data_IF_107268226501
#
_entry.id   IF_107268226501
#
_cell.length_a   1.000
_cell.length_b   1.000
_cell.length_c   1.000
_cell.angle_alpha   90.00
_cell.angle_beta   90.00
_cell.angle_gamma   90.00
#
_symmetry.space_group_name_H-M   'P 1'
#
loop_
_entity.id
_entity.type
_entity.pdbx_description
1 polymer ?
#
# COMPACT_ATOMS: atom_id res chain seq x y z
N UNK A 1 -26.93 7.50 -5.71
CA UNK A 1 -26.74 6.33 -5.20
C UNK A 1 -25.53 6.19 -5.64
N UNK A 2 -24.83 5.60 -4.83
CA UNK A 2 -23.26 4.85 -4.67
C UNK A 2 -23.45 3.73 -5.53
N UNK A 3 -22.48 3.53 -6.10
CA UNK A 3 -22.39 2.30 -7.31
C UNK A 3 -21.58 1.51 -6.68
N UNK A 4 -22.35 0.20 -6.31
CA UNK A 4 -21.48 -1.09 -5.40
C UNK A 4 -20.76 -2.17 -6.66
N UNK A 5 -19.32 -2.32 -6.22
CA UNK A 5 -19.13 -3.82 -7.18
C UNK A 5 -19.59 -4.79 -7.37
N UNK A 6 -19.24 -5.70 -7.80
CA UNK A 6 -19.55 -6.83 -7.88
C UNK A 6 -19.24 -7.47 -5.86
N UNK A 7 -18.84 -6.90 -5.55
CA UNK A 7 -18.06 -7.70 -3.94
C UNK A 7 -19.35 -6.68 -3.46
N UNK A 8 -20.27 -6.12 -3.80
CA UNK A 8 -21.28 -5.66 -2.59
C UNK A 8 -20.47 -4.46 -1.88
N UNK A 9 -19.02 -3.66 -2.40
CA UNK A 9 -18.27 -2.65 -2.06
C UNK A 9 -18.64 -1.22 -2.33
N UNK A 10 -19.00 -0.10 -1.83
CA UNK A 10 -19.15 1.01 -2.62
C UNK A 10 -18.35 1.50 -3.26
N UNK A 11 -18.08 1.84 -4.88
CA UNK A 11 -16.95 2.28 -5.54
C UNK A 11 -16.77 3.87 -5.05
N UNK A 12 -15.57 4.03 -4.97
CA UNK A 12 -15.07 5.68 -4.93
C UNK A 12 -14.98 5.87 -6.41
N UNK A 13 -15.19 7.21 -6.50
CA UNK A 13 -14.94 7.94 -7.35
C UNK A 13 -13.22 8.45 -7.46
N UNK A 14 -12.49 8.95 -8.19
CA UNK A 14 -11.16 9.23 -8.55
C UNK A 14 -11.02 10.70 -7.74
N UNK A 15 -11.82 11.63 -7.44
CA UNK A 15 -11.50 12.48 -6.66
C UNK A 15 -11.77 12.32 -5.04
N UNK A 16 -12.19 11.05 -4.55
CA UNK A 16 -12.64 10.60 -3.23
C UNK A 16 -11.04 9.54 -2.99
N UNK A 17 -10.80 8.97 -4.37
CA UNK A 17 -9.46 7.97 -4.11
C UNK A 17 -8.59 9.07 -3.89
N UNK A 18 -8.34 10.10 -4.31
CA UNK A 18 -7.15 11.16 -4.66
C UNK A 18 -7.33 11.90 -2.94
N UNK A 19 -8.35 12.05 -2.76
CA UNK A 19 -8.31 12.63 -1.34
C UNK A 19 -8.40 11.39 0.02
N UNK A 20 -8.10 9.97 -0.48
CA UNK A 20 -7.90 9.13 0.35
C UNK A 20 -6.51 9.41 0.48
N UNK A 21 -5.54 8.64 -0.74
CA UNK A 21 -4.67 8.83 -1.26
C UNK A 21 -3.44 10.03 -0.42
N UNK A 22 -4.31 11.46 -0.74
CA UNK A 22 -3.57 12.53 0.07
C UNK A 22 -3.27 12.59 1.73
N UNK A 23 -4.34 12.31 2.40
CA UNK A 23 -4.43 11.56 3.68
C UNK A 23 -3.96 10.69 4.56
N UNK A 24 -3.23 9.89 3.39
CA UNK A 24 -2.11 8.58 4.05
C UNK A 24 -0.78 9.05 3.81
N UNK A 25 0.05 8.51 4.77
CA UNK A 25 1.29 8.52 4.90
C UNK A 25 2.35 7.11 4.10
N UNK A 26 1.51 6.11 3.74
CA UNK A 26 1.75 4.97 4.01
C UNK A 26 1.06 4.23 2.75
N UNK A 27 1.66 3.32 2.02
CA UNK A 27 1.28 2.39 1.08
C UNK A 27 2.30 1.33 0.77
N UNK A 28 1.55 0.36 -0.16
CA UNK A 28 2.38 -0.68 -0.68
C UNK A 28 2.67 -0.74 -1.90
N UNK A 29 3.79 -1.11 -2.38
CA UNK A 29 4.05 -1.00 -4.14
C UNK A 29 3.97 -3.03 -4.27
N UNK A 30 3.25 -2.80 -5.44
CA UNK A 30 3.36 -4.67 -5.62
C UNK A 30 3.81 -4.55 -7.26
N UNK A 31 5.15 -4.89 -7.41
CA UNK A 31 5.84 -5.53 -8.30
C UNK A 31 6.38 -6.65 -8.66
N UNK A 32 7.00 -6.74 -9.68
CA UNK A 32 7.85 -7.60 -10.17
C UNK A 32 9.06 -7.82 -9.69
N UNK A 33 9.45 -8.90 -8.84
CA UNK A 33 11.17 -9.35 -8.88
C UNK A 33 11.48 -10.51 -8.82
N UNK A 34 12.82 -11.13 -9.99
CA UNK A 34 12.92 -12.10 -10.36
C UNK A 34 11.95 -13.12 -10.90
N UNK A 35 11.09 -12.30 -11.62
CA UNK A 35 9.83 -12.99 -12.59
C UNK A 35 8.67 -13.62 -11.29
N UNK A 36 9.00 -12.75 -10.19
CA UNK A 36 7.77 -13.43 -9.38
C UNK A 36 7.15 -12.04 -8.72
N UNK A 37 5.87 -11.90 -8.31
CA UNK A 37 5.39 -10.95 -7.24
C UNK A 37 5.75 -10.77 -5.63
N UNK A 38 5.99 -9.45 -5.67
CA UNK A 38 6.18 -8.84 -4.33
C UNK A 38 5.69 -7.65 -3.96
N UNK A 39 5.36 -7.52 -2.64
CA UNK A 39 4.99 -6.07 -1.93
C UNK A 39 5.79 -5.88 -1.11
N UNK A 40 5.49 -4.35 -1.22
CA UNK A 40 6.98 -3.82 -0.24
C UNK A 40 6.35 -2.75 0.04
N UNK A 41 6.17 -2.45 1.45
CA UNK A 41 5.44 -1.12 2.25
C UNK A 41 6.63 -0.12 2.14
N UNK A 42 6.04 1.22 1.38
CA UNK A 42 6.77 2.34 1.57
C UNK A 42 5.93 3.76 1.76
N UNK A 43 6.82 4.23 2.32
CA UNK A 43 6.01 5.59 2.21
C UNK A 43 6.20 6.78 0.96
N UNK A 44 4.99 7.49 1.07
CA UNK A 44 4.92 8.05 -0.23
C UNK A 44 4.14 9.59 -0.09
N UNK A 45 4.38 10.27 -1.16
CA UNK A 45 3.98 11.35 -1.48
C UNK A 45 3.39 11.57 -2.58
N UNK A 46 2.20 12.32 -2.92
CA UNK A 46 1.35 13.17 -3.60
C UNK A 46 2.19 14.03 -4.58
N UNK A 47 2.54 14.09 -5.63
CA UNK A 47 3.31 15.14 -6.78
C UNK A 47 3.13 15.15 -8.21
N UNK A 48 2.54 16.29 -8.69
CA UNK A 48 1.85 16.09 -9.60
C UNK A 48 1.39 14.83 -10.84
N UNK A 49 0.64 14.31 -9.90
CA UNK A 49 -0.38 13.83 -10.05
C UNK A 49 0.23 12.57 -10.31
N UNK A 50 1.18 12.19 -9.40
CA UNK A 50 2.01 10.68 -9.45
C UNK A 50 2.34 10.41 -7.75
N UNK A 51 2.07 9.11 -7.34
CA UNK A 51 2.90 8.61 -6.57
C UNK A 51 4.50 8.45 -6.58
N UNK A 52 5.12 9.57 -5.33
CA UNK A 52 6.39 9.12 -5.73
C UNK A 52 6.85 8.67 -4.10
N UNK A 53 8.03 7.45 -4.60
CA UNK A 53 8.77 6.70 -3.22
C UNK A 53 9.65 7.41 -3.48
N UNK A 54 10.40 7.33 -1.94
CA UNK A 54 12.14 7.47 -2.04
C UNK A 54 12.69 5.71 -1.70
N UNK A 55 13.44 5.35 -2.13
CA UNK A 55 13.69 4.13 -1.82
C UNK A 55 15.27 3.68 -1.92
N UNK A 56 16.03 3.26 -1.42
CA UNK A 56 17.43 3.30 -1.78
C UNK A 56 17.47 2.11 -3.20
N UNK A 57 18.74 2.65 -4.00
CA UNK A 57 19.07 2.41 -5.58
C UNK A 57 19.41 0.63 -5.46
N UNK A 58 19.85 0.04 -4.59
CA UNK A 58 20.09 -1.10 -4.13
C UNK A 58 18.93 -2.12 -3.50
N UNK A 59 17.86 -1.65 -3.53
CA UNK A 59 16.98 -2.21 -3.34
C UNK A 59 15.85 -3.16 -4.21
N UNK A 60 15.16 -4.30 -3.99
CA UNK A 60 14.55 -5.52 -4.62
C UNK A 60 13.63 -4.52 -5.26
N UNK A 61 13.32 -3.21 -4.59
CA UNK A 61 11.83 -2.30 -5.06
C UNK A 61 12.70 -1.75 -6.17
N UNK A 62 13.70 -0.96 -5.95
CA UNK A 62 13.84 -0.26 -7.19
C UNK A 62 14.57 -1.14 -8.47
N UNK A 63 15.40 -1.77 -7.71
CA UNK A 63 15.37 -3.21 -9.37
C UNK A 63 14.00 -3.60 -10.09
N UNK A 64 13.04 -3.90 -9.48
CA UNK A 64 12.08 -4.78 -10.26
C UNK A 64 10.45 -3.61 -10.61
N UNK A 65 11.10 -2.48 -10.06
CA UNK A 65 9.83 -1.13 -10.74
C UNK A 65 10.57 -0.40 -12.01
N UNK A 66 11.60 -0.43 -12.39
CA UNK A 66 12.08 0.58 -13.31
C UNK A 66 11.76 -0.41 -14.88
N UNK A 67 10.72 1.13 -15.67
CA UNK A 67 9.91 0.83 -16.97
C UNK A 67 8.98 0.21 -17.00
N UNK A 68 8.73 -0.82 -15.79
CA UNK A 68 7.52 -1.50 -14.81
C UNK A 68 6.11 -1.13 -14.72
N UNK A 69 4.73 -2.13 -15.21
CA UNK A 69 3.71 -1.51 -14.39
C UNK A 69 3.34 -2.16 -13.50
N UNK A 70 3.15 -1.49 -12.79
CA UNK A 70 3.47 -1.54 -10.72
C UNK A 70 2.12 -1.05 -10.85
N UNK A 71 1.47 -1.71 -9.34
CA UNK A 71 0.71 -1.24 -8.55
C UNK A 71 1.23 -0.89 -7.24
N UNK A 72 0.23 0.27 -7.01
CA UNK A 72 -0.01 0.70 -5.31
C UNK A 72 -1.22 1.20 -4.55
N UNK A 73 -1.00 0.26 -3.12
CA UNK A 73 -2.12 0.40 -2.90
C UNK A 73 -2.11 1.15 -1.22
N UNK A 74 -2.65 1.78 -0.86
CA UNK A 74 -3.27 2.45 0.04
C UNK A 74 -4.69 1.45 0.87
N UNK A 75 -5.03 1.70 2.02
CA UNK A 75 -5.95 0.78 2.87
C UNK A 75 -5.55 1.73 4.39
N UNK A 76 -7.20 1.66 5.62
CA UNK A 76 -7.07 2.15 6.52
C UNK A 76 -8.66 1.41 6.90
N UNK A 77 -8.41 0.30 7.89
CA UNK A 77 -9.76 -0.47 8.58
C UNK A 77 -9.88 0.26 9.62
N UNK A 78 -11.38 0.35 9.99
CA UNK A 78 -11.46 0.20 11.69
C UNK A 78 -10.93 -0.94 11.84
N UNK A 79 -10.77 -1.30 13.35
CA UNK A 79 -10.33 -2.25 14.28
C UNK A 79 -11.19 -3.59 13.98
N UNK A 80 -12.25 -3.11 14.31
CA UNK A 80 -13.40 -4.28 14.16
C UNK A 80 -14.04 -4.80 12.20
N UNK A 81 -12.94 -4.73 11.82
CA UNK A 81 -13.31 -4.45 10.16
C UNK A 81 -14.95 -4.52 9.64
N UNK A 82 -15.33 -3.56 10.57
CA UNK A 82 -17.12 -3.18 9.92
C UNK A 82 -16.94 -1.66 9.31
N UNK A 83 -15.45 -0.63 9.30
CA UNK A 83 -15.69 -0.09 8.03
C UNK A 83 -14.06 0.39 7.74
N UNK A 84 -14.09 0.81 6.85
CA UNK A 84 -12.91 0.99 5.45
C UNK A 84 -12.84 1.59 4.46
N UNK A 85 -11.36 1.66 3.94
CA UNK A 85 -11.21 1.93 2.67
C UNK A 85 -10.04 1.38 1.94
N UNK A 86 -9.95 0.61 0.46
CA UNK A 86 -9.13 0.95 0.10
C UNK A 86 -8.87 1.21 -1.43
N UNK A 87 -7.67 2.07 -1.79
CA UNK A 87 -7.20 2.47 -3.04
C UNK A 87 -6.20 2.02 -3.41
N UNK A 88 -6.10 1.37 -4.49
CA UNK A 88 -5.42 1.08 -5.59
C UNK A 88 -5.12 1.96 -7.04
N UNK A 89 -3.65 2.13 -6.90
CA UNK A 89 -3.19 2.86 -7.97
C UNK A 89 -2.73 2.31 -9.30
N UNK A 90 -2.73 1.95 -10.15
CA UNK A 90 -1.89 1.52 -11.39
C UNK A 90 -1.08 2.42 -12.27
N UNK A 91 0.16 2.27 -12.75
CA UNK A 91 1.20 2.90 -13.34
C UNK A 91 2.56 2.78 -13.63
N UNK A 92 2.84 3.09 -14.94
CA UNK A 92 4.47 2.51 -14.89
C UNK A 92 5.40 3.37 -14.36
N UNK A 93 5.76 3.15 -13.46
CA UNK A 93 7.00 3.34 -12.14
C UNK A 93 8.65 3.65 -13.30
N UNK A 94 9.25 4.90 -13.35
CA UNK A 94 10.21 5.35 -13.61
C UNK A 94 10.90 6.12 -12.64
N UNK A 95 12.58 5.55 -12.99
CA UNK A 95 13.59 6.73 -11.77
C UNK A 95 13.37 8.06 -12.16
N UNK A 96 13.20 8.95 -11.16
CA UNK A 96 13.45 11.06 -11.27
C UNK A 96 14.51 10.95 -11.50
N UNK A 97 14.92 10.68 -12.89
CA UNK A 97 16.31 11.75 -13.00
C UNK A 97 16.62 12.92 -13.29
N UNK A 98 15.42 14.23 -13.12
CA UNK A 98 15.61 15.05 -13.41
C UNK A 98 15.90 15.91 -12.42
N UNK A 99 17.30 16.61 -12.29
CA UNK A 99 17.55 17.29 -11.37
C UNK A 99 17.03 18.33 -10.62
N UNK A 100 15.93 19.38 -11.26
CA UNK A 100 15.16 20.17 -11.14
C UNK A 100 14.36 19.49 -10.24
N UNK A 101 13.35 18.64 -11.41
CA UNK A 101 12.11 17.52 -10.10
C UNK A 101 12.91 17.04 -8.69
N UNK A 102 14.13 16.19 -8.89
CA UNK A 102 14.91 15.77 -7.69
C UNK A 102 14.48 16.86 -6.60
N UNK A 103 15.38 18.52 -6.59
CA UNK A 103 15.15 19.24 -5.92
C UNK A 103 14.15 19.56 -5.36
N UNK A 104 12.64 19.87 -6.10
CA UNK A 104 11.62 19.72 -5.69
C UNK A 104 11.35 18.78 -4.44
N UNK A 105 11.36 17.65 -5.09
CA UNK A 105 10.84 16.49 -4.29
C UNK A 105 12.00 16.44 -2.83
N UNK A 106 13.35 16.99 -2.86
CA UNK A 106 13.60 16.69 -1.35
C UNK A 106 13.11 17.67 -0.34
N UNK A 107 12.40 18.71 -0.91
CA UNK A 107 11.40 19.56 -0.12
C UNK A 107 9.89 18.85 0.65
N UNK A 108 9.94 17.78 0.14
CA UNK A 108 8.72 16.86 0.69
C UNK A 108 9.17 16.20 2.38
N UNK A 109 7.79 16.20 2.88
CA UNK A 109 8.43 15.30 4.27
C UNK A 109 8.05 13.67 3.94
N UNK A 110 9.19 13.74 2.96
CA UNK A 110 9.25 12.46 2.12
C UNK A 110 10.23 11.11 2.88
N UNK A 111 10.39 10.76 3.89
CA UNK A 111 11.24 9.97 4.59
C UNK A 111 11.84 8.67 3.62
N UNK A 112 13.05 8.01 4.02
CA UNK A 112 13.15 6.91 3.61
C UNK A 112 12.92 5.62 5.07
N UNK A 113 12.67 4.53 4.80
CA UNK A 113 12.94 3.72 6.08
C UNK A 113 14.26 3.83 6.58
N UNK A 114 15.22 3.82 6.02
CA UNK A 114 16.71 3.19 6.44
C UNK A 114 17.65 4.19 6.22
N UNK A 115 17.37 5.51 5.92
CA UNK A 115 17.86 6.84 6.24
C UNK A 115 19.18 7.02 5.48
N UNK A 116 19.28 6.08 4.42
CA UNK A 116 20.54 5.70 3.64
C UNK A 116 20.41 7.02 1.91
N UNK A 117 21.92 7.53 2.22
CA UNK A 117 21.91 8.25 1.22
C UNK A 117 22.02 8.26 0.03
N UNK A 118 22.05 6.87 -0.33
CA UNK A 118 21.95 6.15 -1.83
C UNK A 118 20.68 6.00 -2.48
N UNK A 119 19.38 6.83 -1.16
CA UNK A 119 17.91 6.45 -2.19
C UNK A 119 17.91 7.42 -3.19
N UNK A 120 16.64 6.81 -4.36
CA UNK A 120 16.75 7.50 -5.28
C UNK A 120 15.06 8.07 -5.59
N UNK A 121 14.40 8.91 -5.95
CA UNK A 121 13.16 9.03 -6.28
C UNK A 121 12.34 8.17 -7.46
N UNK A 122 11.23 7.16 -7.07
CA UNK A 122 10.47 6.62 -7.85
C UNK A 122 9.44 7.32 -8.10
N UNK A 123 8.68 7.65 -9.32
CA UNK A 123 7.61 8.44 -9.67
C UNK A 123 6.63 6.85 -10.47
N UNK A 124 5.26 6.71 -10.02
CA UNK A 124 4.19 6.18 -10.26
C UNK A 124 2.88 7.45 -11.07
N UNK A 125 3.35 7.41 -12.05
CA UNK A 125 1.89 8.46 -12.75
C UNK A 125 0.31 7.86 -12.55
N UNK A 126 -0.53 8.44 -12.12
CA UNK A 126 -1.83 7.82 -11.81
C UNK A 126 -2.56 7.41 -13.20
N UNK A 127 -2.12 6.31 -13.87
CA UNK A 127 -2.66 5.79 -15.12
C UNK A 127 -3.94 5.59 -15.27
N UNK A 128 -4.33 4.38 -13.58
CA UNK A 128 -5.52 4.43 -13.16
C UNK A 128 -5.59 4.32 -11.87
N UNK A 129 -6.97 4.45 -11.45
CA UNK A 129 -7.25 4.17 -9.90
C UNK A 129 -8.71 3.52 -9.50
N UNK A 130 -8.61 2.74 -8.89
CA UNK A 130 -10.04 2.38 -8.26
C UNK A 130 -9.93 2.43 -6.80
N UNK A 131 -11.18 2.55 -6.18
CA UNK A 131 -11.57 2.90 -4.68
C UNK A 131 -12.48 1.76 -4.15
N UNK A 132 -12.72 1.63 -3.06
CA UNK A 132 -13.76 1.09 -2.36
C UNK A 132 -13.77 1.13 -0.89
N UNK A 133 -15.47 1.21 -0.56
CA UNK A 133 -15.39 1.39 0.71
C UNK A 133 -16.31 0.31 1.34
N UNK A 134 -15.83 -0.31 2.62
CA UNK A 134 -16.59 -1.17 3.26
C UNK A 134 -17.41 0.00 4.23
N UNK A 135 -19.08 -0.60 4.38
CA UNK A 135 -19.98 0.18 5.36
C UNK A 135 -20.77 -1.12 5.76
N UNK A 136 -20.49 -1.47 6.65
CA UNK A 136 -21.19 -2.76 7.71
C UNK A 136 -19.86 -3.52 7.65
N UNK A 137 -20.20 -4.59 8.96
CA UNK A 137 -19.60 -5.93 9.28
C UNK A 137 -20.01 -7.04 8.56
N UNK A 138 -18.76 -7.43 7.31
CA UNK A 138 -18.82 -8.80 7.49
C UNK A 138 -18.44 -9.61 8.64
N UNK A 139 -19.10 -10.14 9.71
CA UNK A 139 -18.49 -10.97 10.86
C UNK A 139 -17.25 -11.76 10.39
N UNK A 140 -16.15 -11.75 10.79
CA UNK A 140 -15.40 -12.51 10.20
C UNK A 140 -14.84 -13.73 11.69
N UNK A 141 -15.61 -14.64 11.14
CA UNK A 141 -15.36 -15.91 13.16
C UNK A 141 -14.46 -16.31 12.56
N UNK A 142 -13.36 -15.98 11.83
CA UNK A 142 -11.84 -16.95 11.94
C UNK A 142 -10.73 -16.36 13.19
N UNK A 143 -11.22 -15.06 13.28
CA UNK A 143 -10.17 -14.60 14.46
C UNK A 143 -10.38 -14.71 15.92
N UNK A 144 -11.55 -15.86 15.72
CA UNK A 144 -11.76 -16.40 17.30
C UNK A 144 -11.38 -17.47 17.37
N UNK A 145 -10.32 -18.40 16.70
CA UNK A 145 -9.95 -19.03 16.83
C UNK A 145 -8.39 -19.48 17.58
N UNK A 146 -7.77 -18.25 17.38
CA UNK A 146 -6.35 -18.14 17.64
C UNK A 146 -5.94 -18.05 19.01
N UNK A 147 -7.49 -17.73 19.99
CA UNK A 147 -7.34 -17.16 21.23
C UNK A 147 -7.70 -18.42 21.99
N UNK A 148 -8.18 -19.57 21.50
CA UNK A 148 -8.44 -20.83 22.25
C UNK A 148 -7.03 -21.24 23.24
N UNK A 149 -6.71 -20.97 24.51
CA UNK A 149 -5.60 -21.74 25.29
C UNK A 149 -5.34 -23.14 25.01
N UNK A 150 -4.09 -24.08 24.88
CA UNK A 150 -4.11 -25.15 24.84
C UNK A 150 -4.38 -26.01 26.38
N UNK A 151 -5.78 -26.71 26.55
CA UNK A 151 -5.57 -27.34 27.62
C UNK A 151 -5.55 -28.78 27.49
N UNK A 152 -3.98 -29.02 27.51
CA UNK A 152 -3.90 -30.41 27.15
C UNK A 152 -2.06 -30.23 28.11
N UNK A 153 -2.52 -30.20 29.11
CA UNK A 153 -1.36 -30.21 30.56
C UNK A 153 -2.41 -30.60 31.66
N UNK A 154 -2.00 -32.21 32.21
CA UNK A 154 -2.42 -32.96 33.26
C UNK A 154 -2.90 -34.37 33.33
N UNK A 155 -2.24 -35.14 33.07
CA UNK A 155 -2.61 -36.40 33.87
C UNK A 155 -0.93 -37.13 33.30
N UNK A 156 -0.57 -36.90 34.13
CA UNK A 156 0.74 -37.60 35.32
C UNK A 156 0.23 -39.08 36.23
N UNK A 157 -0.72 -39.98 35.00
CA UNK A 157 -0.93 -41.33 36.21
C UNK A 157 0.52 -41.90 36.77
N UNK A 158 0.25 -41.63 38.44
CA UNK A 158 1.45 -42.52 39.34
C UNK A 158 0.70 -43.51 39.32
N UNK A 159 1.62 -44.96 39.14
CA UNK A 159 1.26 -46.10 39.96
C UNK A 159 2.15 -46.04 41.22
#
# INVERSE_FOLDING_TARGET
MPMSDSLGLETLDREQCLSLLAGAGLGRVVFTSRAMPAIQPARFALHHGAIVVRTPSQSALFAGVLDSVVAFSVDEFAKDLGAGWFVTVVGRAAEVRDPLVTAELETLPLGCWTGRTDSRYLRIPIESVTGRRILGACSNEALSVIDAPDERSGRVCHS
#
